data_IF_439204604144
#
_entry.id   IF_439204604144
#
_cell.length_a   1.000
_cell.length_b   1.000
_cell.length_c   1.000
_cell.angle_alpha   90.00
_cell.angle_beta   90.00
_cell.angle_gamma   90.00
#
_symmetry.space_group_name_H-M   'P 1'
#
loop_
_entity.id
_entity.type
_entity.pdbx_description
1 polymer ?
#
# COMPACT_ATOMS: atom_id res chain seq x y z
N UNK A 1 37.66 18.60 9.52
CA UNK A 1 37.42 19.07 9.80
C UNK A 1 37.37 20.48 8.22
N UNK A 2 36.15 20.52 8.00
CA UNK A 2 35.98 22.34 7.29
C UNK A 2 34.10 22.22 7.66
N UNK A 3 33.80 23.33 8.23
CA UNK A 3 32.40 23.41 8.07
C UNK A 3 31.91 24.06 6.84
N UNK A 4 30.20 23.44 7.13
CA UNK A 4 29.61 24.29 5.67
C UNK A 4 28.90 23.86 6.89
N UNK A 5 28.30 24.88 7.76
CA UNK A 5 27.08 25.67 8.27
C UNK A 5 26.60 26.97 6.85
N UNK A 6 25.61 26.70 6.29
CA UNK A 6 24.56 27.29 5.29
C UNK A 6 23.03 27.55 5.03
N UNK A 7 22.75 28.54 6.18
CA UNK A 7 21.81 29.06 6.24
C UNK A 7 20.50 28.28 5.93
N UNK A 8 19.46 28.01 6.87
CA UNK A 8 18.15 27.69 7.39
C UNK A 8 17.60 28.38 6.63
N UNK A 9 16.83 28.93 5.45
CA UNK A 9 15.76 29.92 4.80
C UNK A 9 14.32 29.58 6.03
N UNK A 10 14.51 30.53 6.83
CA UNK A 10 13.56 31.11 7.51
C UNK A 10 12.85 32.09 7.16
N UNK A 11 11.44 32.08 6.44
CA UNK A 11 10.00 32.92 6.39
C UNK A 11 10.26 33.70 4.63
N UNK A 12 9.25 32.80 4.43
CA UNK A 12 8.29 33.40 3.36
C UNK A 12 6.59 32.86 4.03
N UNK A 13 5.92 33.41 5.25
CA UNK A 13 5.17 33.62 5.18
C UNK A 13 3.72 34.28 4.41
N UNK A 14 3.39 33.80 3.90
CA UNK A 14 2.26 34.56 2.59
C UNK A 14 1.26 34.83 3.21
N UNK A 15 1.26 36.04 3.28
CA UNK A 15 -0.41 37.01 3.87
C UNK A 15 -1.38 36.81 2.57
N UNK A 16 -1.93 35.70 2.48
CA UNK A 16 -2.87 35.61 1.44
C UNK A 16 -3.83 36.27 2.50
N UNK A 17 -4.81 37.61 1.69
CA UNK A 17 -6.15 37.84 2.08
C UNK A 17 -6.66 36.84 2.61
N UNK A 18 -7.17 36.61 3.73
CA UNK A 18 -8.47 36.05 4.52
C UNK A 18 -9.43 37.00 3.63
N UNK A 19 -10.22 37.36 2.92
CA UNK A 19 -11.22 37.67 2.24
C UNK A 19 -12.01 36.82 2.15
N UNK A 20 -12.80 36.24 3.46
CA UNK A 20 -13.49 35.56 3.47
C UNK A 20 -14.45 36.37 3.67
N UNK A 21 -15.03 37.68 2.91
CA UNK A 21 -16.25 38.10 2.99
C UNK A 21 -17.06 36.80 2.46
N UNK A 22 -17.45 35.97 3.26
CA UNK A 22 -18.89 35.15 2.55
C UNK A 22 -19.78 35.80 3.07
N UNK A 23 -20.43 36.22 2.36
CA UNK A 23 -22.02 36.49 2.02
C UNK A 23 -22.83 35.64 2.69
N UNK A 24 -22.75 35.17 3.97
CA UNK A 24 -23.89 34.74 4.64
C UNK A 24 -24.88 35.28 4.08
N UNK A 25 -25.35 34.19 3.03
CA UNK A 25 -27.00 34.18 2.23
C UNK A 25 -27.32 33.53 3.50
N UNK A 26 -27.93 33.64 4.61
CA UNK A 26 -28.50 32.35 5.56
C UNK A 26 -29.81 32.48 5.06
N UNK A 27 -30.02 30.98 4.78
CA UNK A 27 -31.41 30.92 4.02
C UNK A 27 -32.54 31.63 4.97
N UNK A 28 -33.27 32.24 4.03
CA UNK A 28 -34.47 33.21 4.46
C UNK A 28 -35.32 32.46 5.06
N UNK A 29 -35.96 31.69 5.89
CA UNK A 29 -37.29 31.08 6.00
C UNK A 29 -37.74 32.05 5.78
N UNK A 30 -38.90 31.75 4.88
CA UNK A 30 -40.24 31.75 4.54
C UNK A 30 -41.22 32.14 5.39
N UNK A 31 -41.07 32.86 6.00
CA UNK A 31 -42.25 33.72 6.96
C UNK A 31 -43.50 34.18 6.35
N UNK A 32 -44.98 33.81 6.74
CA UNK A 32 -45.86 34.09 6.09
C UNK A 32 -46.39 35.73 6.24
N UNK A 33 -46.80 35.98 5.29
CA UNK A 33 -47.77 37.35 5.52
C UNK A 33 -48.48 37.04 6.64
N UNK A 34 -49.38 38.09 7.24
CA UNK A 34 -50.62 37.83 8.49
C UNK A 34 -51.58 37.69 7.82
N UNK A 35 -51.32 37.40 6.75
CA UNK A 35 -52.61 36.64 5.92
C UNK A 35 -52.07 34.95 5.09
N UNK A 36 -51.23 34.08 5.44
CA UNK A 36 -50.93 33.28 5.11
C UNK A 36 -50.07 33.50 3.86
N UNK A 37 -50.52 33.95 3.05
CA UNK A 37 -49.70 34.41 1.84
C UNK A 37 -48.24 34.15 1.61
N UNK A 38 -47.86 33.48 0.97
CA UNK A 38 -46.10 33.25 0.82
C UNK A 38 -46.12 34.22 -0.48
N UNK A 39 -45.37 35.11 -1.02
CA UNK A 39 -44.77 36.08 -1.98
C UNK A 39 -44.49 35.08 -2.77
N UNK A 40 -44.49 35.05 -4.24
CA UNK A 40 -44.23 34.25 -5.05
C UNK A 40 -43.08 34.71 -5.63
N UNK A 41 -42.01 35.69 -5.53
CA UNK A 41 -41.02 35.59 -5.76
C UNK A 41 -40.31 35.32 -4.54
N UNK A 42 -40.55 34.88 -3.39
CA UNK A 42 -39.61 34.12 -2.18
C UNK A 42 -39.73 32.78 -2.47
N UNK A 43 -40.95 31.83 -2.90
CA UNK A 43 -41.09 30.85 -3.55
C UNK A 43 -40.28 30.58 -4.33
N UNK A 44 -40.04 31.71 -5.85
CA UNK A 44 -39.32 31.28 -6.80
C UNK A 44 -37.67 30.84 -6.22
N UNK A 45 -37.21 32.24 -5.45
CA UNK A 45 -36.10 31.96 -5.02
C UNK A 45 -35.47 31.12 -4.07
N UNK A 46 -36.30 30.42 -3.47
CA UNK A 46 -36.30 28.95 -2.64
C UNK A 46 -36.37 27.67 -3.48
N UNK A 47 -36.92 27.96 -4.58
CA UNK A 47 -37.61 26.59 -5.37
C UNK A 47 -35.80 26.80 -6.55
N UNK A 48 -35.55 28.60 -7.20
CA UNK A 48 -34.30 28.15 -7.48
C UNK A 48 -32.97 28.19 -6.96
N UNK A 49 -32.90 28.22 -5.31
CA UNK A 49 -31.67 27.84 -4.64
C UNK A 49 -31.84 26.33 -4.11
N UNK A 50 -32.69 25.80 -4.06
CA UNK A 50 -32.86 24.17 -4.06
C UNK A 50 -32.66 23.83 -5.06
N UNK A 51 -32.85 24.04 -6.34
CA UNK A 51 -32.37 23.43 -8.09
C UNK A 51 -30.88 23.47 -7.90
N UNK A 52 -30.35 24.65 -7.46
CA UNK A 52 -28.76 24.98 -7.32
C UNK A 52 -28.53 23.98 -6.55
N UNK A 53 -29.07 23.55 -5.31
CA UNK A 53 -28.38 22.76 -4.50
C UNK A 53 -28.60 20.90 -5.04
N UNK A 54 -29.46 21.00 -5.38
CA UNK A 54 -29.80 19.50 -6.39
C UNK A 54 -28.73 19.38 -7.37
N UNK A 55 -28.06 20.28 -7.77
CA UNK A 55 -27.30 20.25 -9.09
C UNK A 55 -26.24 20.05 -8.22
N UNK A 56 -25.51 21.00 -6.99
CA UNK A 56 -24.59 20.87 -6.42
C UNK A 56 -24.45 18.83 -5.84
N UNK A 57 -25.35 18.79 -5.38
CA UNK A 57 -25.54 17.07 -5.14
C UNK A 57 -25.37 16.38 -5.98
N UNK A 58 -26.38 16.40 -7.28
CA UNK A 58 -26.21 15.55 -8.38
C UNK A 58 -24.66 15.95 -8.93
N UNK A 59 -23.08 16.87 -8.44
CA UNK A 59 -22.64 16.99 -8.95
C UNK A 59 -21.21 16.03 -8.68
N UNK A 60 -21.74 16.02 -6.89
CA UNK A 60 -21.09 15.44 -6.01
C UNK A 60 -21.36 13.68 -6.01
N UNK A 61 -22.57 13.27 -6.40
CA UNK A 61 -23.10 11.90 -6.86
C UNK A 61 -22.62 11.68 -8.27
N UNK A 62 -22.54 12.27 -9.11
CA UNK A 62 -21.38 11.58 -10.46
C UNK A 62 -19.60 11.68 -10.02
N UNK A 63 -19.25 12.52 -8.98
CA UNK A 63 -17.91 12.25 -8.47
C UNK A 63 -17.83 11.14 -8.03
N UNK A 64 -18.56 11.11 -7.08
CA UNK A 64 -18.93 9.59 -6.12
C UNK A 64 -18.60 8.48 -7.07
N UNK A 65 -19.79 8.32 -7.92
CA UNK A 65 -19.92 7.23 -8.78
C UNK A 65 -18.70 7.03 -10.27
N UNK A 66 -17.39 8.14 -10.41
CA UNK A 66 -16.76 7.79 -11.20
C UNK A 66 -15.27 7.18 -10.06
N UNK A 67 -15.23 7.62 -8.60
CA UNK A 67 -14.59 7.04 -7.96
C UNK A 67 -14.83 5.27 -7.83
N UNK A 68 -16.16 5.36 -7.59
CA UNK A 68 -16.56 3.79 -7.82
C UNK A 68 -16.45 2.47 -8.60
N UNK A 69 -16.58 3.27 -9.99
CA UNK A 69 -16.28 2.90 -10.80
C UNK A 69 -14.69 2.46 -11.23
N UNK A 70 -13.92 3.75 -10.73
CA UNK A 70 -12.11 3.61 -11.07
C UNK A 70 -11.60 2.67 -10.24
N UNK A 71 -12.66 2.78 -8.61
CA UNK A 71 -12.19 1.10 -7.86
C UNK A 71 -12.55 0.49 -8.03
N UNK A 72 -13.81 -0.10 -9.05
CA UNK A 72 -14.17 -1.13 -9.54
C UNK A 72 -13.34 -2.04 -10.75
N UNK A 73 -13.01 -1.12 -11.47
CA UNK A 73 -12.21 -1.44 -12.39
C UNK A 73 -10.44 -2.16 -11.83
N UNK A 74 -9.79 -1.09 -10.68
CA UNK A 74 -8.83 -1.32 -9.82
C UNK A 74 -8.69 -2.29 -8.88
N UNK A 75 -9.76 -3.09 -8.59
CA UNK A 75 -10.33 -4.35 -8.15
C UNK A 75 -10.24 -5.48 -8.86
N UNK A 76 -10.77 -5.67 -10.12
CA UNK A 76 -10.72 -5.99 -11.26
C UNK A 76 -8.50 -6.86 -11.71
N UNK A 77 -8.12 -5.11 -12.29
CA UNK A 77 -7.08 -5.64 -12.26
C UNK A 77 -6.06 -6.03 -11.17
N UNK A 78 -6.46 -5.57 -10.08
CA UNK A 78 -6.17 -6.38 -8.68
C UNK A 78 -6.01 -7.68 -8.67
N UNK A 79 -7.13 -8.35 -8.74
CA UNK A 79 -7.35 -9.47 -8.55
C UNK A 79 -7.24 -10.23 -9.89
N UNK A 80 -7.06 -9.65 -11.19
CA UNK A 80 -6.29 -10.35 -12.11
C UNK A 80 -4.72 -10.47 -11.25
N UNK A 81 -3.80 -9.46 -10.94
CA UNK A 81 -2.79 -9.50 -10.29
C UNK A 81 -2.00 -10.40 -9.63
N UNK A 82 -3.24 -10.61 -8.61
CA UNK A 82 -3.10 -11.10 -7.39
C UNK A 82 -3.34 -12.69 -8.28
N UNK A 83 -4.41 -13.28 -8.79
CA UNK A 83 -4.10 -14.88 -9.44
C UNK A 83 -2.89 -14.95 -10.08
N UNK A 84 -2.18 -14.21 -11.07
CA UNK A 84 -0.73 -14.12 -11.57
C UNK A 84 0.39 -14.14 -10.35
N UNK A 85 0.16 -13.58 -9.36
CA UNK A 85 0.89 -13.49 -8.07
C UNK A 85 1.01 -15.00 -7.48
N UNK A 86 -0.70 -15.78 -6.91
CA UNK A 86 -0.64 -16.76 -6.84
C UNK A 86 0.38 -18.03 -7.97
N UNK A 87 -0.11 -17.86 -9.10
CA UNK A 87 0.76 -18.54 -9.78
C UNK A 87 1.89 -18.54 -9.95
N UNK A 88 2.72 -17.26 -9.77
CA UNK A 88 3.85 -17.31 -9.85
C UNK A 88 4.80 -17.81 -7.97
N UNK A 89 3.90 -17.51 -7.26
CA UNK A 89 4.49 -18.38 -5.36
C UNK A 89 3.97 -19.74 -6.07
N UNK A 90 2.83 -20.46 -6.38
CA UNK A 90 3.37 -21.84 -6.45
C UNK A 90 4.11 -22.43 -7.69
N UNK A 91 4.76 -21.63 -8.04
CA UNK A 91 6.14 -21.85 -9.72
C UNK A 91 7.10 -21.83 -8.30
N UNK A 92 7.31 -20.85 -7.77
CA UNK A 92 8.13 -20.66 -7.27
C UNK A 92 8.47 -21.43 -5.46
N UNK A 93 7.40 -21.75 -4.94
CA UNK A 93 7.20 -22.93 -3.94
C UNK A 93 7.75 -24.26 -4.40
N UNK A 94 7.51 -24.56 -5.70
CA UNK A 94 7.55 -25.99 -6.27
C UNK A 94 9.25 -26.16 -6.93
N UNK A 95 9.74 -24.81 -7.10
CA UNK A 95 10.99 -24.80 -7.34
C UNK A 95 12.26 -24.79 -6.29
N UNK A 96 11.58 -24.25 -5.27
CA UNK A 96 12.34 -24.41 -3.41
C UNK A 96 12.16 -25.74 -3.22
N UNK A 97 10.67 -26.24 -3.08
CA UNK A 97 10.87 -27.87 -3.08
C UNK A 97 11.94 -28.68 -3.68
N UNK A 98 12.38 -28.50 -5.32
CA UNK A 98 12.97 -29.30 -5.98
C UNK A 98 14.44 -28.85 -6.01
N UNK A 99 14.97 -27.77 -5.12
CA UNK A 99 16.44 -27.38 -4.54
C UNK A 99 16.62 -27.95 -3.30
N UNK A 100 15.50 -28.02 -2.31
CA UNK A 100 15.65 -28.54 -1.20
C UNK A 100 15.74 -29.92 -1.51
N UNK A 101 15.20 -30.46 -2.12
CA UNK A 101 14.90 -32.44 -2.75
C UNK A 101 16.63 -32.59 -2.88
N UNK A 102 17.08 -31.85 -3.88
CA UNK A 102 18.38 -32.00 -4.68
C UNK A 102 19.35 -31.90 -3.40
N UNK A 103 19.47 -31.23 -2.40
CA UNK A 103 19.93 -30.94 -1.24
C UNK A 103 19.92 -31.97 -0.48
N UNK A 104 18.84 -32.41 -0.19
CA UNK A 104 18.78 -33.60 0.97
C UNK A 104 19.65 -34.64 0.21
N UNK A 105 19.29 -35.33 -1.19
CA UNK A 105 19.85 -36.11 -1.87
C UNK A 105 21.49 -35.98 -2.12
N UNK A 106 22.17 -34.64 -1.55
CA UNK A 106 23.49 -34.33 -1.76
C UNK A 106 23.87 -35.17 -0.63
N UNK A 107 23.13 -33.98 0.87
CA UNK A 107 23.87 -34.42 2.19
C UNK A 107 24.00 -35.85 2.61
N UNK A 108 22.59 -36.66 1.96
CA UNK A 108 22.75 -38.12 2.23
C UNK A 108 23.64 -38.92 1.49
N UNK A 109 24.46 -38.57 0.31
CA UNK A 109 25.79 -39.07 -0.47
C UNK A 109 26.78 -38.36 -0.15
N UNK A 110 26.90 -37.30 0.51
CA UNK A 110 28.09 -36.59 1.28
C UNK A 110 27.98 -36.93 2.17
N UNK A 111 29.06 -37.70 2.58
CA UNK A 111 29.03 -38.47 3.90
C UNK A 111 30.42 -38.89 3.96
N UNK A 112 31.39 -38.71 4.31
CA UNK A 112 32.80 -39.55 4.24
C UNK A 112 32.39 -40.66 5.31
N UNK A 113 32.25 -41.95 4.70
CA UNK A 113 31.85 -42.72 5.84
C UNK A 113 33.13 -43.39 7.07
N UNK A 114 32.41 -43.66 7.79
CA UNK A 114 32.92 -44.16 9.34
C UNK A 114 33.85 -45.05 9.06
N UNK A 115 33.87 -45.87 8.18
CA UNK A 115 35.63 -46.84 7.93
C UNK A 115 36.25 -45.95 7.33
N UNK A 116 36.43 -44.55 6.40
CA UNK A 116 37.09 -43.91 6.50
C UNK A 116 37.83 -42.98 7.29
N UNK A 117 37.11 -42.65 8.29
CA UNK A 117 38.10 -42.33 9.70
C UNK A 117 38.62 -43.06 10.72
N UNK A 118 38.09 -44.34 10.57
CA UNK A 118 38.76 -45.56 11.20
C UNK A 118 40.14 -45.78 10.54
N UNK A 119 40.05 -46.17 9.19
CA UNK A 119 41.47 -46.25 8.29
C UNK A 119 42.26 -45.15 8.64
N UNK A 120 41.67 -43.88 8.52
CA UNK A 120 42.73 -42.71 8.86
C UNK A 120 43.24 -42.85 10.15
N UNK A 121 42.78 -42.98 11.50
CA UNK A 121 43.07 -43.28 13.06
C UNK A 121 43.96 -44.44 12.94
N UNK A 122 43.82 -45.81 12.16
CA UNK A 122 44.35 -46.88 12.24
C UNK A 122 45.43 -46.40 11.42
N UNK A 123 46.16 -45.42 10.57
CA UNK A 123 47.19 -45.20 9.48
C UNK A 123 47.92 -44.12 10.62
N UNK A 124 47.06 -43.02 11.19
CA UNK A 124 48.43 -42.15 12.20
C UNK A 124 48.57 -43.41 13.46
N UNK A 125 47.47 -44.23 14.12
CA UNK A 125 48.47 -45.01 15.24
C UNK A 125 49.44 -46.39 14.25
N UNK A 126 49.35 -46.66 13.18
CA UNK A 126 50.43 -47.71 13.03
C UNK A 126 51.74 -46.74 12.40
N UNK A 127 51.46 -45.52 12.29
CA UNK A 127 53.04 -44.49 12.12
C UNK A 127 53.39 -44.60 13.14
N UNK A 128 52.46 -43.85 14.06
CA UNK A 128 53.53 -43.64 15.61
C UNK A 128 53.76 -45.40 15.93
N UNK A 129 52.84 -46.24 16.06
CA UNK A 129 54.38 -47.39 16.31
C UNK A 129 55.12 -47.59 15.49
N UNK A 130 55.25 -47.90 14.55
CA UNK A 130 56.39 -47.83 13.83
C UNK A 130 57.69 -46.90 13.78
N UNK A 131 57.27 -45.87 14.50
CA UNK A 131 58.09 -44.64 14.73
C UNK A 131 58.84 -45.04 15.98
N UNK A 132 57.86 -45.67 16.59
CA UNK A 132 58.40 -45.96 18.21
C UNK A 132 58.99 -47.65 18.65
N UNK A 133 58.82 -48.14 17.24
CA UNK A 133 59.60 -49.68 16.95
C UNK A 133 61.00 -49.35 16.38
N UNK A 134 61.21 -48.55 15.74
CA UNK A 134 62.48 -48.27 14.72
C UNK A 134 63.03 -46.97 15.48
#
# INVERSE_FOLDING_TARGET
MANRFGASSLHQRDPRKDERGGSAAGFRSATPNSRGQYSDAVLNELESQNNDQVEGIMGKVRQLKSMTIAIGDEIRESSALAEKMNDNFEGARVRIRGTMNRMLIMSQKTGVSWKIWLLFFAAVFGLFFWVWVF
#
